data_IF_810457456878
#
_entry.id   IF_810457456878
#
_cell.length_a   1.000
_cell.length_b   1.000
_cell.length_c   1.000
_cell.angle_alpha   90.00
_cell.angle_beta   90.00
_cell.angle_gamma   90.00
#
_symmetry.space_group_name_H-M   'P 1'
#
loop_
_entity.id
_entity.type
_entity.pdbx_description
1 polymer ?
#
# COMPACT_ATOMS: atom_id res chain seq x y z
N UNK A 1 -33.56 -45.58 -13.87
CA UNK A 1 -33.91 -44.52 -15.11
C UNK A 1 -32.84 -43.95 -15.33
N UNK A 2 -31.99 -43.83 -16.46
CA UNK A 2 -31.04 -43.45 -16.71
C UNK A 2 -31.30 -42.05 -18.12
N UNK A 3 -30.83 -40.95 -18.11
CA UNK A 3 -30.79 -39.80 -18.68
C UNK A 3 -29.35 -39.09 -19.01
N UNK A 4 -28.95 -39.23 -20.36
CA UNK A 4 -27.52 -38.96 -21.22
C UNK A 4 -27.24 -37.45 -21.40
N UNK A 5 -25.94 -37.48 -21.01
CA UNK A 5 -25.17 -36.40 -21.65
C UNK A 5 -25.19 -35.99 -23.19
N UNK A 6 -24.97 -34.95 -23.92
CA UNK A 6 -23.72 -34.93 -24.77
C UNK A 6 -22.52 -33.88 -24.50
N UNK A 7 -21.41 -34.73 -24.96
CA UNK A 7 -20.17 -34.02 -25.30
C UNK A 7 -19.89 -33.10 -25.81
N UNK A 8 -18.79 -31.75 -25.23
CA UNK A 8 -18.41 -30.52 -26.59
C UNK A 8 -17.02 -30.95 -26.72
N UNK A 9 -16.50 -30.33 -27.20
CA UNK A 9 -15.18 -31.04 -28.11
C UNK A 9 -14.28 -30.42 -27.37
N UNK A 10 -12.83 -31.72 -27.58
CA UNK A 10 -11.66 -31.86 -26.95
C UNK A 10 -11.12 -30.49 -28.09
N UNK A 11 -9.77 -29.69 -27.04
CA UNK A 11 -8.78 -29.10 -27.62
C UNK A 11 -7.93 -29.31 -27.30
N UNK A 12 -6.87 -29.98 -28.14
CA UNK A 12 -5.40 -30.38 -27.64
C UNK A 12 -4.79 -29.32 -27.21
N UNK A 13 -3.78 -29.91 -26.51
CA UNK A 13 -2.43 -29.38 -26.44
C UNK A 13 -1.62 -28.11 -27.27
N UNK A 14 -0.93 -27.47 -26.76
CA UNK A 14 0.24 -26.49 -27.66
C UNK A 14 0.98 -26.14 -26.69
N UNK A 15 2.13 -26.53 -26.19
CA UNK A 15 3.24 -26.13 -26.26
C UNK A 15 3.63 -24.76 -26.24
N UNK A 16 3.55 -23.16 -25.72
CA UNK A 16 4.36 -22.23 -26.33
C UNK A 16 4.62 -21.73 -25.46
N UNK A 17 6.60 -22.00 -25.12
CA UNK A 17 7.25 -21.41 -24.60
C UNK A 17 7.82 -19.68 -24.90
N UNK A 18 6.73 -19.23 -24.01
CA UNK A 18 7.10 -17.70 -24.41
C UNK A 18 8.33 -17.19 -23.63
N UNK A 19 9.69 -16.77 -24.64
CA UNK A 19 10.76 -16.09 -23.79
C UNK A 19 10.36 -14.47 -23.81
N UNK A 20 9.33 -13.75 -22.90
CA UNK A 20 9.42 -12.36 -23.11
C UNK A 20 10.96 -11.82 -22.17
N UNK A 21 11.75 -11.14 -23.53
CA UNK A 21 12.58 -10.33 -23.21
C UNK A 21 12.11 -9.14 -22.07
N UNK A 22 12.86 -8.88 -21.05
CA UNK A 22 12.80 -7.86 -20.33
C UNK A 22 12.53 -6.42 -21.21
N UNK A 23 11.37 -5.63 -20.72
CA UNK A 23 11.50 -4.14 -21.42
C UNK A 23 12.65 -3.64 -21.37
N UNK A 24 13.08 -2.58 -22.63
CA UNK A 24 13.81 -1.77 -22.67
C UNK A 24 13.54 -0.61 -21.97
N UNK A 25 13.84 -0.24 -21.14
CA UNK A 25 13.94 1.27 -20.26
C UNK A 25 14.57 2.62 -21.31
N UNK A 26 13.21 3.02 -21.88
CA UNK A 26 13.27 4.63 -23.06
C UNK A 26 13.77 5.46 -22.48
N UNK A 27 13.47 5.34 -20.76
CA UNK A 27 13.86 7.06 -20.33
C UNK A 27 12.68 7.99 -20.23
N UNK A 28 11.53 7.48 -21.09
CA UNK A 28 10.64 8.44 -20.54
C UNK A 28 9.74 7.59 -19.42
N UNK A 29 9.47 8.32 -18.49
CA UNK A 29 8.44 8.37 -17.29
C UNK A 29 7.31 7.96 -18.50
N UNK A 30 7.11 6.30 -18.02
CA UNK A 30 5.83 5.73 -18.81
C UNK A 30 4.25 6.26 -17.52
N UNK A 31 3.53 7.06 -18.00
CA UNK A 31 2.10 7.80 -17.07
C UNK A 31 1.49 6.18 -16.45
N UNK A 32 1.96 5.78 -15.55
CA UNK A 32 1.24 4.62 -15.03
C UNK A 32 0.21 5.12 -14.20
N UNK A 33 -1.12 4.81 -14.87
CA UNK A 33 -2.39 5.23 -13.58
C UNK A 33 -2.45 3.86 -12.85
N UNK A 34 -2.27 4.01 -11.77
CA UNK A 34 -3.28 3.09 -10.69
C UNK A 34 -4.16 3.71 -10.15
N UNK A 35 -5.59 2.93 -10.65
CA UNK A 35 -6.79 3.33 -9.47
C UNK A 35 -7.03 5.00 -9.91
N UNK A 36 -6.91 5.35 -10.70
CA UNK A 36 -6.99 6.92 -10.90
C UNK A 36 -6.51 7.92 -10.32
N UNK A 37 -5.27 7.64 -9.95
CA UNK A 37 -4.46 8.98 -9.45
C UNK A 37 -3.01 9.32 -10.02
N UNK A 38 -2.79 10.30 -10.45
CA UNK A 38 -1.90 10.32 -11.42
C UNK A 38 -0.71 10.08 -10.53
N UNK A 39 0.74 9.38 -10.94
CA UNK A 39 1.87 9.67 -10.25
C UNK A 39 3.07 10.81 -10.69
N UNK A 40 2.40 11.39 -11.16
CA UNK A 40 3.08 12.76 -11.66
C UNK A 40 3.23 14.16 -10.76
N UNK A 41 2.28 13.72 -9.96
CA UNK A 41 2.72 14.68 -8.85
C UNK A 41 3.99 14.63 -7.96
N UNK A 42 4.59 15.03 -7.32
CA UNK A 42 5.28 15.62 -5.95
C UNK A 42 4.58 14.72 -4.90
N UNK A 43 5.31 14.11 -4.45
CA UNK A 43 4.93 13.00 -3.31
C UNK A 43 5.34 13.17 -2.06
N UNK A 44 4.44 14.02 -0.73
CA UNK A 44 4.76 14.51 0.58
C UNK A 44 3.92 13.22 1.52
N UNK A 45 4.84 12.72 1.99
CA UNK A 45 4.06 11.64 3.06
C UNK A 45 4.27 12.32 4.15
N UNK A 46 3.73 13.01 5.62
CA UNK A 46 3.67 13.55 6.53
C UNK A 46 3.31 12.16 7.71
N UNK A 47 4.53 11.78 8.34
CA UNK A 47 3.97 10.25 9.11
C UNK A 47 3.68 11.44 10.75
N UNK A 48 3.11 10.90 11.26
CA UNK A 48 2.26 11.64 12.27
C UNK A 48 3.12 10.71 13.83
N UNK A 49 3.86 9.77 13.53
CA UNK A 49 4.35 8.96 14.31
C UNK A 49 3.13 8.43 15.68
N UNK A 50 3.50 9.00 16.86
CA UNK A 50 2.77 8.46 18.57
C UNK A 50 2.96 10.44 18.69
N UNK A 51 3.38 11.49 18.21
CA UNK A 51 3.19 12.65 19.05
C UNK A 51 2.03 13.13 19.05
N UNK A 52 1.79 13.80 20.17
CA UNK A 52 0.53 14.30 21.19
C UNK A 52 0.19 15.51 20.05
N UNK A 53 0.90 16.46 19.31
CA UNK A 53 0.39 17.41 18.38
C UNK A 53 0.22 16.87 17.31
N UNK A 54 0.00 15.42 17.11
CA UNK A 54 -0.61 14.54 16.08
C UNK A 54 -1.30 13.37 16.54
N UNK A 55 -1.67 13.08 17.50
CA UNK A 55 -2.98 12.02 17.98
C UNK A 55 -4.19 12.27 18.22
N UNK A 56 -5.28 11.84 18.45
CA UNK A 56 -6.81 11.83 18.56
C UNK A 56 -6.85 13.28 17.95
N UNK A 57 -7.66 14.02 18.61
CA UNK A 57 -8.26 15.60 17.94
C UNK A 57 -7.04 16.46 17.52
N UNK A 58 -5.90 16.14 17.77
CA UNK A 58 -5.03 16.67 17.07
C UNK A 58 -4.52 16.38 15.66
N UNK A 59 -4.80 15.13 15.72
CA UNK A 59 -4.48 14.65 13.95
C UNK A 59 -5.68 14.33 13.54
N UNK A 60 -7.03 14.91 13.67
CA UNK A 60 -8.27 15.55 12.93
C UNK A 60 -7.34 16.81 12.27
N UNK A 61 -6.85 17.49 13.51
CA UNK A 61 -6.79 18.84 12.82
C UNK A 61 -5.70 19.16 11.83
N UNK A 62 -4.63 18.51 12.18
CA UNK A 62 -3.69 18.55 11.38
C UNK A 62 -4.16 17.66 9.78
N UNK A 63 -5.23 16.79 9.74
CA UNK A 63 -5.26 16.30 8.80
C UNK A 63 -6.36 17.50 8.23
N UNK A 64 -6.93 17.97 8.50
CA UNK A 64 -7.87 18.87 7.78
C UNK A 64 -6.94 20.24 7.43
N UNK A 65 -5.39 20.40 8.18
CA UNK A 65 -4.81 21.59 7.34
C UNK A 65 -4.23 21.21 6.36
N UNK A 66 -3.52 19.86 6.47
CA UNK A 66 -3.12 18.93 5.48
C UNK A 66 -3.75 19.11 4.35
N UNK A 67 -4.97 18.94 4.26
CA UNK A 67 -6.11 19.01 2.82
C UNK A 67 -6.57 19.73 2.41
N UNK A 68 -6.31 20.93 3.35
CA UNK A 68 -6.66 22.39 2.43
C UNK A 68 -5.71 22.28 1.08
N UNK A 69 -4.39 21.47 1.01
CA UNK A 69 -3.18 21.77 -0.05
C UNK A 69 -3.50 20.27 -0.31
N UNK A 70 -4.24 19.17 -0.47
CA UNK A 70 -4.21 18.40 -1.56
C UNK A 70 -4.41 18.69 -2.75
N UNK A 71 -4.97 19.92 -3.31
CA UNK A 71 -5.27 20.73 -5.00
C UNK A 71 -3.93 20.90 -5.36
N UNK A 72 -3.11 20.56 -4.83
CA UNK A 72 -2.03 21.65 -4.69
C UNK A 72 -0.90 20.93 -5.68
N UNK A 73 0.07 21.62 -5.80
CA UNK A 73 1.17 21.04 -6.91
C UNK A 73 1.78 19.62 -6.26
N UNK A 74 1.59 19.43 -5.47
CA UNK A 74 1.93 17.96 -4.65
C UNK A 74 0.97 17.27 -3.89
N UNK A 75 0.81 15.89 -4.14
CA UNK A 75 0.19 14.60 -3.61
C UNK A 75 0.48 14.61 -2.04
N UNK A 76 -0.38 15.47 -1.25
CA UNK A 76 -0.50 15.00 0.41
C UNK A 76 -0.87 14.04 0.90
N UNK A 77 -0.39 13.20 1.53
CA UNK A 77 0.06 11.73 2.60
C UNK A 77 -0.34 11.86 4.03
N UNK A 78 -1.37 11.58 4.89
CA UNK A 78 -1.10 11.62 6.27
C UNK A 78 -1.16 9.75 6.60
N UNK A 79 0.38 9.62 7.61
CA UNK A 79 0.41 8.78 7.97
C UNK A 79 0.15 8.41 9.04
N UNK A 80 -1.25 7.88 9.89
CA UNK A 80 -1.45 7.94 10.97
C UNK A 80 -1.58 6.77 11.65
N UNK A 81 -1.39 6.64 12.88
CA UNK A 81 -1.52 5.82 14.21
C UNK A 81 -2.72 4.84 13.82
N UNK A 82 -2.77 3.60 13.91
CA UNK A 82 -4.13 2.58 13.99
C UNK A 82 -5.37 3.42 14.56
N UNK A 83 -5.09 4.14 15.45
CA UNK A 83 -6.37 4.65 16.72
C UNK A 83 -6.90 5.38 16.24
N UNK A 84 -5.98 6.19 15.17
CA UNK A 84 -6.72 7.79 14.83
C UNK A 84 -7.30 7.64 13.71
N UNK A 85 -6.87 6.03 12.40
CA UNK A 85 -7.12 6.12 11.09
C UNK A 85 -8.17 6.42 10.41
N UNK A 86 -9.48 6.03 11.59
CA UNK A 86 -10.70 5.83 10.82
C UNK A 86 -11.61 7.17 10.94
N UNK A 87 -10.80 7.89 12.30
CA UNK A 87 -11.43 9.43 12.66
C UNK A 87 -10.62 10.24 12.07
N UNK A 88 -9.46 10.46 11.74
CA UNK A 88 -8.53 11.68 10.64
C UNK A 88 -9.25 11.16 9.61
N UNK A 89 -9.56 9.79 8.72
CA UNK A 89 -9.99 9.49 7.57
C UNK A 89 -11.66 10.57 7.39
N UNK A 90 -12.42 10.37 8.30
CA UNK A 90 -13.52 10.89 8.49
C UNK A 90 -13.54 12.33 8.17
N UNK A 91 -12.78 12.92 9.38
CA UNK A 91 -12.73 14.34 9.42
C UNK A 91 -11.89 15.08 8.45
N UNK A 92 -10.97 14.63 7.72
CA UNK A 92 -10.29 14.87 5.88
C UNK A 92 -10.82 14.14 5.07
N UNK A 93 -11.76 13.86 4.36
CA UNK A 93 -12.42 13.48 3.27
C UNK A 93 -11.60 13.32 2.13
N UNK A 94 -10.77 13.90 1.55
CA UNK A 94 -10.33 14.38 0.39
C UNK A 94 -8.73 14.29 0.55
N UNK A 95 -8.57 13.77 1.97
CA UNK A 95 -6.62 13.94 1.65
C UNK A 95 -6.59 12.40 2.24
N UNK A 96 -5.54 11.71 1.09
CA UNK A 96 -4.74 10.40 1.27
C UNK A 96 -4.14 10.27 2.96
N UNK A 97 -5.07 9.20 3.11
CA UNK A 97 -4.67 8.30 4.72
C UNK A 97 -3.97 7.51 4.51
N UNK A 98 -3.18 6.91 5.29
CA UNK A 98 -2.17 5.91 5.05
C UNK A 98 -1.91 5.24 6.85
N UNK A 99 -1.91 3.93 6.59
CA UNK A 99 -1.35 3.12 8.51
C UNK A 99 0.25 2.95 8.52
N UNK A 100 0.31 3.48 9.42
CA UNK A 100 1.81 3.43 9.82
C UNK A 100 2.78 2.07 10.17
N UNK A 101 1.60 0.82 9.91
CA UNK A 101 2.04 -0.13 10.02
C UNK A 101 0.65 -1.06 9.48
N UNK A 102 1.30 -2.59 9.01
CA UNK A 102 0.31 -3.45 9.02
C UNK A 102 1.13 -5.15 9.28
N UNK A 103 0.10 -5.95 9.76
CA UNK A 103 0.91 -7.26 9.83
C UNK A 103 -0.04 -8.22 8.46
N UNK A 104 1.26 -9.67 8.75
CA UNK A 104 0.90 -10.36 7.20
C UNK A 104 -0.26 -11.40 7.98
N UNK A 105 -0.93 -10.88 8.67
CA UNK A 105 -2.28 -11.53 9.00
C UNK A 105 -3.60 -11.50 8.60
N UNK A 106 -4.69 -12.51 8.74
CA UNK A 106 -5.81 -12.41 8.51
C UNK A 106 -6.60 -12.78 9.26
N UNK A 107 -7.36 -12.73 9.10
CA UNK A 107 -8.84 -12.85 10.42
C UNK A 107 -9.00 -13.61 11.26
N UNK A 108 -9.10 -14.26 12.28
CA UNK A 108 -9.44 -14.79 13.41
C UNK A 108 -8.49 -15.11 14.59
N UNK A 109 -7.61 -15.60 14.98
CA UNK A 109 -6.83 -15.89 16.55
C UNK A 109 -5.43 -14.85 16.17
N UNK A 110 -5.59 -13.33 16.08
CA UNK A 110 -4.61 -12.70 16.08
C UNK A 110 -4.51 -11.27 16.62
N UNK A 111 -4.65 -11.50 18.25
CA UNK A 111 -5.21 -10.45 19.06
C UNK A 111 -4.17 -9.44 19.03
N UNK A 112 -4.58 -8.28 19.08
CA UNK A 112 -3.55 -7.06 19.25
C UNK A 112 -2.98 -6.95 17.42
N UNK A 113 -2.93 -7.75 16.85
CA UNK A 113 -1.95 -7.53 14.93
C UNK A 113 -3.26 -6.75 14.33
N UNK A 114 -2.32 -5.53 13.78
CA UNK A 114 -3.16 -4.75 12.83
C UNK A 114 -3.82 -5.08 11.73
N UNK A 115 -4.51 -6.00 10.85
CA UNK A 115 -4.98 -6.56 9.86
C UNK A 115 -5.58 -5.74 9.37
N UNK A 116 -4.93 -6.16 7.65
CA UNK A 116 -4.59 -5.29 6.41
C UNK A 116 -6.14 -5.00 6.22
N UNK A 117 -6.92 -6.23 5.75
CA UNK A 117 -8.55 -6.07 5.76
C UNK A 117 -9.29 -4.90 6.69
N UNK A 118 -9.15 -5.17 7.96
CA UNK A 118 -9.91 -4.66 9.32
C UNK A 118 -8.95 -3.14 8.62
N UNK A 119 -8.04 -2.45 8.17
CA UNK A 119 -7.53 -1.35 7.96
C UNK A 119 -7.96 -0.70 6.69
N UNK A 120 -7.95 -1.36 5.86
CA UNK A 120 -8.93 -0.84 4.82
C UNK A 120 -9.69 -0.75 4.73
N UNK A 121 -10.80 -1.53 5.03
CA UNK A 121 -12.51 -1.12 5.59
C UNK A 121 -12.39 -0.22 6.54
N UNK A 122 -11.58 0.41 7.22
CA UNK A 122 -11.74 1.70 8.28
C UNK A 122 -10.68 2.76 7.65
N UNK A 123 -10.33 2.56 6.57
CA UNK A 123 -10.09 3.81 5.55
C UNK A 123 -8.21 3.92 5.23
N UNK A 124 -7.67 3.28 5.53
CA UNK A 124 -6.57 3.02 5.13
C UNK A 124 -6.74 3.08 3.34
N UNK A 125 -6.13 4.04 2.66
CA UNK A 125 -5.58 3.89 1.09
C UNK A 125 -3.92 3.63 1.04
N UNK A 126 -3.58 3.51 1.99
CA UNK A 126 -2.20 2.75 1.58
C UNK A 126 -1.42 2.59 3.47
N UNK A 127 0.03 1.80 3.16
CA UNK A 127 0.57 1.65 4.37
C UNK A 127 2.08 1.92 4.06
N UNK A 128 2.75 2.40 5.54
CA UNK A 128 4.48 2.27 5.21
C UNK A 128 4.46 0.85 6.21
N UNK A 129 5.85 0.62 5.40
CA UNK A 129 6.35 -0.68 6.27
C UNK A 129 8.40 -0.57 6.73
N UNK A 130 8.04 -1.06 7.60
CA UNK A 130 9.67 -1.34 7.93
C UNK A 130 10.53 -0.21 8.49
N UNK A 131 9.20 0.56 8.81
CA UNK A 131 10.25 2.23 9.38
C UNK A 131 11.00 1.60 10.76
N UNK A 132 12.14 2.96 10.65
CA UNK A 132 13.48 2.70 11.27
C UNK A 132 12.30 2.30 13.31
N UNK A 133 11.68 2.67 13.32
CA UNK A 133 10.75 3.08 14.66
C UNK A 133 10.28 1.63 15.29
N UNK A 134 9.91 0.84 14.12
CA UNK A 134 9.29 -0.57 13.86
C UNK A 134 9.91 -1.10 12.82
N UNK A 135 11.15 -2.39 13.04
CA UNK A 135 11.61 -2.91 12.00
C UNK A 135 11.27 -3.93 12.03
N UNK A 136 11.26 -4.60 11.00
CA UNK A 136 10.54 -6.35 10.63
C UNK A 136 11.37 -7.21 9.88
N UNK A 137 11.15 -8.30 9.96
CA UNK A 137 11.91 -9.02 8.96
C UNK A 137 11.65 -9.05 7.81
N UNK A 138 12.18 -8.84 6.56
CA UNK A 138 12.45 -9.05 5.08
C UNK A 138 11.06 -9.83 4.51
N UNK A 139 10.95 -11.23 5.42
CA UNK A 139 9.80 -12.18 5.20
C UNK A 139 8.42 -11.33 5.29
N UNK A 140 8.35 -10.77 6.58
CA UNK A 140 7.37 -10.06 7.23
C UNK A 140 7.13 -8.95 5.84
N UNK A 141 7.61 -8.31 5.30
CA UNK A 141 7.09 -7.30 4.20
C UNK A 141 6.79 -8.02 3.46
N UNK A 142 7.53 -9.28 2.63
CA UNK A 142 7.14 -10.13 1.37
C UNK A 142 5.52 -10.43 1.38
N UNK A 143 5.27 -11.18 2.79
CA UNK A 143 4.26 -12.02 3.21
C UNK A 143 3.40 -10.86 3.64
N UNK A 144 3.15 -9.55 3.67
CA UNK A 144 2.37 -8.57 3.90
C UNK A 144 1.78 -8.08 2.24
N UNK A 145 3.09 -7.45 1.93
CA UNK A 145 2.74 -7.21 0.15
C UNK A 145 2.14 -8.31 -0.51
N UNK A 146 2.55 -8.87 -0.53
CA UNK A 146 1.37 -10.64 -1.24
C UNK A 146 -0.01 -10.53 -0.58
N UNK A 147 -0.21 -10.18 0.39
CA UNK A 147 -1.82 -10.37 1.36
C UNK A 147 -2.55 -8.75 0.79
N UNK A 148 -1.89 -7.78 0.13
CA UNK A 148 -2.45 -6.34 0.20
C UNK A 148 -3.34 -6.59 -1.09
N UNK A 149 -4.23 -5.84 -1.77
CA UNK A 149 -4.84 -5.51 -2.91
C UNK A 149 -3.77 -4.84 -3.94
N UNK A 150 -4.02 -5.44 -5.39
CA UNK A 150 -3.38 -5.10 -6.46
C UNK A 150 -3.45 -3.57 -6.37
N UNK A 151 -1.97 -2.96 -6.50
CA UNK A 151 -2.37 -1.48 -6.46
C UNK A 151 -2.77 -0.93 -5.52
N UNK A 152 -2.35 -1.47 -3.81
CA UNK A 152 -2.56 -0.87 -2.78
C UNK A 152 -1.05 -0.01 -2.34
N UNK A 153 -1.10 0.99 -2.37
CA UNK A 153 0.29 1.94 -1.84
C UNK A 153 0.68 1.86 -0.64
N UNK A 154 2.03 1.05 -1.22
CA UNK A 154 3.24 0.90 -0.15
C UNK A 154 4.66 1.36 0.13
N UNK A 155 4.82 1.67 0.69
CA UNK A 155 6.41 2.89 0.71
C UNK A 155 7.33 1.92 2.15
N UNK A 156 8.19 1.08 2.15
CA UNK A 156 9.13 0.15 1.83
C UNK A 156 10.15 1.53 2.76
N UNK A 157 10.46 1.14 3.95
CA UNK A 157 11.97 2.22 4.50
C UNK A 157 12.96 1.25 4.94
N UNK A 158 13.91 1.74 4.29
CA UNK A 158 15.04 1.39 3.93
C UNK A 158 15.89 1.79 4.86
N UNK A 159 17.04 1.49 5.76
CA UNK A 159 18.08 2.34 6.75
C UNK A 159 19.25 2.21 5.62
N UNK A 160 19.48 1.66 4.98
CA UNK A 160 20.68 1.68 4.20
C UNK A 160 20.16 0.96 2.75
N UNK A 161 21.54 0.91 1.72
CA UNK A 161 21.32 0.70 0.12
C UNK A 161 20.50 -0.82 0.05
N UNK A 162 21.24 -1.59 1.03
CA UNK A 162 21.40 -3.36 0.70
C UNK A 162 20.24 -3.68 1.23
N UNK A 163 19.20 -2.74 2.46
CA UNK A 163 18.16 -2.82 2.88
C UNK A 163 16.86 -2.54 1.27
N UNK A 164 17.46 -1.55 1.13
CA UNK A 164 16.15 -0.77 -0.27
C UNK A 164 16.60 -1.36 -0.94
N UNK A 165 17.83 -2.50 -1.42
CA UNK A 165 17.77 -3.08 -2.88
C UNK A 165 16.72 -4.59 -2.32
N UNK A 166 17.06 -4.58 -1.00
CA UNK A 166 16.05 -6.07 -0.89
C UNK A 166 14.27 -5.75 -1.26
N UNK A 167 14.31 -5.18 -0.40
CA UNK A 167 12.68 -4.07 -0.55
C UNK A 167 12.64 -3.87 -1.94
N UNK A 168 13.02 -3.34 -3.52
CA UNK A 168 13.07 -3.04 -4.43
C UNK A 168 12.33 -4.12 -5.22
N UNK A 169 13.20 -5.38 -4.55
CA UNK A 169 13.44 -6.26 -5.27
C UNK A 169 11.79 -7.33 -5.14
N UNK A 170 10.99 -6.95 -3.76
CA UNK A 170 9.82 -7.61 -3.60
C UNK A 170 8.46 -6.29 -4.08
N UNK A 171 9.07 -5.04 -4.79
CA UNK A 171 8.07 -4.60 -5.24
C UNK A 171 7.25 -3.30 -4.76
N UNK A 172 7.58 -2.89 -3.34
CA UNK A 172 6.21 -2.00 -2.80
C UNK A 172 6.23 -0.75 -4.08
N UNK A 173 5.06 0.35 -3.74
CA UNK A 173 5.34 1.30 -4.62
C UNK A 173 6.45 2.49 -4.26
N UNK A 174 6.94 2.46 -3.45
CA UNK A 174 7.71 3.37 -3.21
C UNK A 174 9.14 2.99 -1.80
N UNK A 175 9.96 3.67 -2.09
CA UNK A 175 11.34 3.49 -1.15
C UNK A 175 11.71 4.40 -0.76
N UNK A 176 11.50 4.44 0.97
CA UNK A 176 11.87 5.78 1.43
C UNK A 176 13.18 5.25 2.01
N UNK A 177 14.40 6.03 2.24
CA UNK A 177 15.42 5.68 2.14
C UNK A 177 16.41 6.52 3.28
#
# INVERSE_FOLDING_TARGET
MAASYPMGPTKTAASGRKTSRPPFFDGRCQMVFFAGRSMTKPLIVVNFKTYASASGSSAEALAKAMEKHSDGPARMVAVVSAFDLQAVRAAAPALEVWSQHLDPVGQGSFTGWLEPQTAIHRGAQGTIINHAEHKVEMNHVAELLAQLPDGFPTCGCAADLDEARNLAAMGPTFIAV
#
